data_IF_158250561126
#
_entry.id   IF_158250561126
#
_cell.length_a   1.000
_cell.length_b   1.000
_cell.length_c   1.000
_cell.angle_alpha   90.00
_cell.angle_beta   90.00
_cell.angle_gamma   90.00
#
_symmetry.space_group_name_H-M   'P 1'
#
loop_
_entity.id
_entity.type
_entity.pdbx_description
1 polymer ?
#
# COMPACT_ATOMS: atom_id res chain seq x y z
N UNK A 1 1.12 1.10 3.94
CA UNK A 1 2.46 1.58 3.43
C UNK A 1 3.07 2.64 4.29
N UNK A 2 2.62 4.04 4.62
CA UNK A 2 3.10 5.04 5.47
C UNK A 2 3.76 4.51 6.71
N UNK A 3 3.18 4.01 7.29
CA UNK A 3 3.73 3.55 8.83
C UNK A 3 5.23 2.47 8.51
N UNK A 4 5.12 1.54 7.56
CA UNK A 4 6.62 1.47 7.54
C UNK A 4 7.61 2.10 6.50
N UNK A 5 7.49 3.26 6.02
CA UNK A 5 8.01 4.33 5.69
C UNK A 5 8.61 4.81 6.67
N UNK A 6 7.30 5.26 7.50
CA UNK A 6 8.23 6.44 8.53
C UNK A 6 8.57 5.98 9.66
N UNK A 7 8.41 4.58 10.07
CA UNK A 7 9.08 3.34 10.98
C UNK A 7 10.75 3.14 10.40
N UNK A 8 10.55 2.69 9.01
CA UNK A 8 11.90 2.92 8.71
C UNK A 8 12.64 4.09 8.52
N UNK A 9 12.29 5.22 8.25
CA UNK A 9 12.99 6.13 8.60
C UNK A 9 13.49 6.50 9.76
N UNK A 10 12.78 7.09 10.69
CA UNK A 10 12.72 6.57 12.36
C UNK A 10 13.87 5.79 12.40
N UNK A 11 13.75 4.58 12.23
CA UNK A 11 14.46 3.80 12.17
C UNK A 11 16.05 3.83 11.88
N UNK A 12 16.71 4.08 11.07
CA UNK A 12 17.70 4.98 9.81
C UNK A 12 17.98 6.08 10.38
N UNK A 13 17.07 6.82 10.89
CA UNK A 13 18.01 8.31 11.52
C UNK A 13 18.17 7.90 12.80
N UNK A 14 17.62 7.34 13.72
CA UNK A 14 18.22 6.96 15.32
C UNK A 14 19.28 6.24 14.96
N UNK A 15 19.84 4.93 14.04
CA UNK A 15 20.86 4.54 13.96
C UNK A 15 21.81 5.70 13.56
N UNK A 16 21.33 6.17 12.53
CA UNK A 16 22.92 6.78 11.93
C UNK A 16 22.45 8.09 13.23
N UNK A 17 22.42 8.96 13.78
CA UNK A 17 22.40 9.51 14.35
C UNK A 17 23.22 9.04 16.55
N UNK A 18 23.06 7.94 16.43
CA UNK A 18 23.15 7.24 17.48
C UNK A 18 24.79 7.01 17.48
N UNK A 19 25.48 7.05 15.93
CA UNK A 19 27.04 7.07 15.54
C UNK A 19 27.28 7.95 15.35
N UNK A 20 26.42 8.79 14.68
CA UNK A 20 26.98 10.92 14.11
C UNK A 20 27.38 11.37 15.56
N UNK A 21 26.72 10.86 16.76
CA UNK A 21 26.23 11.97 17.89
C UNK A 21 27.38 11.02 18.80
N UNK A 22 28.05 10.10 18.96
CA UNK A 22 28.92 9.03 19.87
C UNK A 22 29.32 9.61 20.82
N UNK A 23 29.61 10.73 21.26
CA UNK A 23 30.70 11.47 21.96
C UNK A 23 29.23 12.27 22.96
N UNK A 24 28.13 11.95 22.80
CA UNK A 24 26.88 13.18 23.48
C UNK A 24 26.11 11.52 23.72
N UNK A 25 26.33 10.99 25.13
CA UNK A 25 25.55 9.77 25.81
C UNK A 25 24.35 10.02 25.90
N UNK A 26 23.50 11.17 25.99
CA UNK A 26 22.20 11.66 26.25
C UNK A 26 21.80 11.06 24.49
N UNK A 27 22.43 11.53 23.35
CA UNK A 27 21.67 11.39 22.28
C UNK A 27 21.84 9.88 21.67
N UNK A 28 22.53 9.23 22.32
CA UNK A 28 23.07 7.86 22.05
C UNK A 28 21.86 7.07 22.61
N UNK A 29 21.54 7.54 24.02
CA UNK A 29 20.54 7.21 24.65
C UNK A 29 18.99 7.25 23.86
N UNK A 30 18.51 8.39 23.73
CA UNK A 30 17.64 8.91 22.97
C UNK A 30 17.18 8.24 21.74
N UNK A 31 18.36 7.89 20.49
CA UNK A 31 18.25 7.14 19.44
C UNK A 31 18.22 6.17 19.26
N UNK A 32 18.69 5.43 20.64
CA UNK A 32 18.58 3.75 20.57
C UNK A 32 17.10 3.74 21.40
N UNK A 33 16.21 4.61 21.92
CA UNK A 33 14.62 4.43 22.55
C UNK A 33 13.99 4.52 21.00
N UNK A 34 14.36 5.37 19.88
CA UNK A 34 13.88 5.89 18.90
C UNK A 34 13.66 4.59 17.93
N UNK A 35 14.77 4.59 17.95
CA UNK A 35 15.33 2.85 17.06
C UNK A 35 14.58 1.57 17.86
N UNK A 36 14.34 1.48 19.12
CA UNK A 36 13.78 0.23 19.42
C UNK A 36 12.14 0.51 19.44
N UNK A 37 11.48 1.79 19.48
CA UNK A 37 10.16 1.74 19.21
C UNK A 37 9.57 1.50 17.79
N UNK A 38 10.64 2.33 16.97
CA UNK A 38 10.65 2.15 15.30
C UNK A 38 10.47 0.99 14.59
N UNK A 39 11.61 0.09 15.54
CA UNK A 39 12.04 -1.17 14.66
C UNK A 39 10.70 -1.74 15.72
N UNK A 40 10.28 -1.91 16.84
CA UNK A 40 8.93 -2.37 17.20
C UNK A 40 7.91 -2.55 16.33
N UNK A 41 7.70 -1.01 16.14
CA UNK A 41 6.50 -0.52 14.99
C UNK A 41 6.55 -1.44 13.16
N UNK A 42 8.01 -1.48 13.42
CA UNK A 42 8.55 -1.94 11.66
C UNK A 42 7.78 -3.31 11.88
N UNK A 43 8.30 -4.38 12.94
CA UNK A 43 7.97 -5.62 13.39
C UNK A 43 6.33 -5.69 13.03
N UNK A 44 6.03 -5.08 13.80
CA UNK A 44 4.21 -5.23 14.31
C UNK A 44 3.15 -4.74 13.16
N UNK A 45 3.82 -4.10 12.20
CA UNK A 45 2.80 -3.72 11.22
C UNK A 45 2.38 -5.01 10.36
N UNK A 46 2.95 -6.33 10.82
CA UNK A 46 2.53 -7.70 10.27
C UNK A 46 2.25 -7.86 8.48
N UNK A 47 3.13 -6.95 8.08
CA UNK A 47 2.93 -6.39 6.17
C UNK A 47 4.01 -7.05 5.70
N UNK A 48 4.28 -8.31 5.36
CA UNK A 48 5.58 -8.94 4.52
C UNK A 48 5.94 -8.44 3.17
N UNK A 49 4.81 -8.18 2.55
CA UNK A 49 4.94 -7.82 1.16
C UNK A 49 5.81 -6.13 1.13
N UNK A 50 5.87 -5.65 2.23
CA UNK A 50 6.31 -4.10 2.37
C UNK A 50 7.13 -4.28 3.15
N UNK A 51 7.12 -5.17 4.54
CA UNK A 51 8.49 -5.29 5.14
C UNK A 51 9.57 -6.43 4.82
N UNK A 52 9.39 -7.03 4.31
CA UNK A 52 10.33 -7.82 3.39
C UNK A 52 11.69 -6.90 2.38
N UNK A 53 11.01 -5.91 1.67
CA UNK A 53 11.49 -5.10 0.75
C UNK A 53 12.20 -3.79 1.76
N UNK A 54 11.78 -3.62 2.60
CA UNK A 54 12.06 -2.18 3.05
C UNK A 54 13.09 -3.04 4.64
N UNK A 55 13.07 -4.25 4.68
CA UNK A 55 14.22 -4.93 5.32
C UNK A 55 15.09 -4.90 4.71
N UNK A 56 15.77 -5.27 3.86
CA UNK A 56 16.44 -5.18 2.52
C UNK A 56 16.93 -3.65 2.49
N UNK A 57 16.54 -3.09 2.20
CA UNK A 57 16.49 -1.55 2.30
C UNK A 57 17.32 -1.07 3.28
N UNK A 58 16.56 -1.50 4.83
CA UNK A 58 17.29 -1.01 5.93
C UNK A 58 18.66 -1.55 6.07
N UNK A 59 19.15 -3.12 5.33
CA UNK A 59 20.14 -3.79 6.29
C UNK A 59 21.14 -2.67 4.89
N UNK A 60 20.94 -2.32 3.39
CA UNK A 60 21.77 -1.57 2.73
C UNK A 60 21.96 -0.63 3.36
N UNK A 61 21.66 0.24 4.14
CA UNK A 61 21.38 1.89 5.10
C UNK A 61 22.51 1.93 5.95
N UNK A 62 22.16 -0.44 6.85
CA UNK A 62 23.06 -0.37 7.79
C UNK A 62 24.38 -0.62 7.55
N UNK A 63 24.69 -1.45 6.52
CA UNK A 63 25.81 -1.66 5.78
C UNK A 63 26.65 -0.02 5.39
N UNK A 64 25.99 0.53 5.03
CA UNK A 64 26.36 1.93 4.76
C UNK A 64 26.79 2.71 5.69
N UNK A 65 26.12 2.75 6.66
CA UNK A 65 26.75 3.21 8.01
C UNK A 65 27.76 2.35 8.76
N UNK A 66 27.85 1.12 8.95
CA UNK A 66 28.61 0.61 8.82
C UNK A 66 30.46 0.93 8.25
N UNK A 67 30.56 0.75 7.12
CA UNK A 67 31.59 1.29 6.39
C UNK A 67 32.11 2.67 6.77
N UNK A 68 30.88 3.47 6.62
CA UNK A 68 31.15 4.88 7.44
C UNK A 68 31.83 5.47 8.59
N UNK A 69 31.42 4.41 9.55
CA UNK A 69 31.51 4.57 11.13
C UNK A 69 32.68 3.97 11.63
N UNK A 70 32.83 2.61 10.75
CA UNK A 70 33.35 1.28 12.04
C UNK A 70 34.95 1.61 12.12
N UNK A 71 35.99 2.68 11.60
CA UNK A 71 37.18 3.08 12.19
C UNK A 71 36.97 4.74 12.55
N UNK A 72 36.06 5.23 12.87
CA UNK A 72 35.66 6.70 13.59
C UNK A 72 35.03 6.52 15.04
N UNK A 73 34.52 5.56 15.33
CA UNK A 73 33.51 4.98 16.03
C UNK A 73 34.35 3.78 17.00
N UNK A 74 34.72 3.93 18.48
CA UNK A 74 34.84 2.92 19.38
C UNK A 74 34.04 2.72 20.00
N UNK A 75 33.50 1.07 20.19
CA UNK A 75 32.21 1.05 21.19
C UNK A 75 32.68 0.85 22.65
N UNK A 76 31.96 1.28 23.85
CA UNK A 76 32.13 1.69 24.65
C UNK A 76 31.44 0.93 25.84
N UNK A 77 31.22 0.76 26.81
CA UNK A 77 30.52 0.21 27.56
C UNK A 77 29.06 0.79 27.96
N UNK A 78 29.04 2.00 27.53
CA UNK A 78 27.51 2.29 26.95
C UNK A 78 26.39 1.84 26.16
N UNK A 79 27.76 1.62 25.02
CA UNK A 79 26.80 0.82 23.82
C UNK A 79 26.36 -0.34 24.12
N UNK A 80 26.71 -1.36 24.57
CA UNK A 80 26.09 -2.61 25.79
C UNK A 80 25.17 -2.61 26.20
N UNK A 81 25.04 -1.65 26.93
CA UNK A 81 23.95 -0.81 27.60
C UNK A 81 22.64 -0.26 27.02
N UNK A 82 22.91 0.87 26.06
CA UNK A 82 21.95 1.29 25.09
C UNK A 82 21.53 0.45 24.28
N UNK A 83 22.02 -0.26 23.39
CA UNK A 83 22.21 -1.73 22.77
C UNK A 83 21.23 -2.61 23.17
N UNK A 84 21.76 -3.29 24.38
CA UNK A 84 20.77 -4.32 24.93
C UNK A 84 19.37 -3.84 25.53
N UNK A 85 18.94 -2.49 25.91
CA UNK A 85 18.53 -2.02 26.08
C UNK A 85 17.18 -1.77 25.39
N UNK A 86 17.75 -1.62 24.07
CA UNK A 86 16.81 -1.66 23.17
C UNK A 86 16.57 -2.78 22.65
N UNK A 87 17.23 -3.39 22.33
CA UNK A 87 17.01 -5.10 21.76
C UNK A 87 16.04 -5.62 23.13
N UNK A 88 16.05 -5.22 24.03
CA UNK A 88 15.28 -5.53 25.18
C UNK A 88 13.40 -4.96 25.31
N UNK A 89 14.19 -4.23 25.23
CA UNK A 89 12.93 -3.15 24.87
C UNK A 89 12.10 -3.87 23.21
N UNK A 90 12.46 -3.35 22.48
CA UNK A 90 11.60 -4.57 21.32
C UNK A 90 11.19 -5.88 21.40
N UNK A 91 12.64 -6.80 22.31
CA UNK A 91 11.82 -7.93 22.51
C UNK A 91 10.71 -8.24 23.36
N UNK A 92 10.40 -7.04 24.12
CA UNK A 92 9.31 -6.77 24.98
C UNK A 92 8.06 -7.12 24.66
N UNK A 93 8.02 -5.66 23.85
CA UNK A 93 7.09 -5.28 23.22
C UNK A 93 6.82 -6.38 21.93
N UNK A 94 7.55 -6.46 21.23
CA UNK A 94 7.05 -7.26 20.05
C UNK A 94 7.00 -9.21 20.69
N UNK A 95 7.39 -9.31 21.53
CA UNK A 95 7.00 -10.85 21.93
C UNK A 95 5.85 -10.75 23.25
N UNK A 96 5.53 -9.52 23.79
CA UNK A 96 4.31 -9.76 24.35
C UNK A 96 3.23 -9.44 23.66
N UNK A 97 3.57 -8.57 22.05
CA UNK A 97 1.90 -8.85 21.17
C UNK A 97 2.19 -9.94 20.36
N UNK A 98 3.20 -10.32 20.25
CA UNK A 98 2.89 -12.09 19.29
C UNK A 98 2.49 -13.02 20.00
N UNK A 99 2.38 -13.08 21.23
CA UNK A 99 2.13 -14.31 21.98
C UNK A 99 0.79 -13.83 22.53
N UNK A 100 0.14 -12.90 23.06
CA UNK A 100 -1.09 -12.20 23.15
C UNK A 100 -2.26 -12.12 21.54
N UNK A 101 -1.59 -12.41 20.84
CA UNK A 101 -2.27 -12.32 18.78
C UNK A 101 -1.85 -14.04 18.73
N UNK A 102 -0.93 -15.01 19.44
CA UNK A 102 -0.58 -16.10 18.31
C UNK A 102 -1.66 -17.31 17.33
N UNK A 103 -3.20 -17.44 18.19
CA UNK A 103 -3.84 -18.35 17.59
C UNK A 103 -3.93 -17.40 16.36
N UNK A 104 -4.70 -16.42 16.28
CA UNK A 104 -4.85 -15.31 15.35
C UNK A 104 -3.63 -15.44 14.29
N UNK A 105 -3.13 -15.51 14.63
CA UNK A 105 -1.39 -15.18 13.76
C UNK A 105 -1.54 -16.72 13.10
N UNK A 106 -1.43 -17.99 14.01
CA UNK A 106 -1.52 -19.23 13.44
C UNK A 106 -2.92 -19.27 12.23
N UNK A 107 -3.89 -18.75 12.71
CA UNK A 107 -5.31 -18.85 11.36
C UNK A 107 -5.04 -18.09 10.33
N UNK A 108 -4.58 -17.06 10.52
CA UNK A 108 -3.85 -16.27 9.25
C UNK A 108 -2.67 -17.09 8.45
N UNK A 109 -2.02 -16.98 8.75
CA UNK A 109 -0.94 -18.01 8.13
C UNK A 109 -1.03 -19.23 7.49
N UNK A 110 -2.09 -20.52 7.93
CA UNK A 110 -2.62 -21.00 7.22
C UNK A 110 -3.77 -20.89 6.52
N UNK A 111 -4.31 -19.19 6.57
CA UNK A 111 -4.98 -19.30 4.97
C UNK A 111 -4.38 -19.32 3.84
N UNK A 112 -5.27 -19.21 2.71
CA UNK A 112 -4.92 -19.56 1.57
C UNK A 112 -4.51 -18.33 1.10
N UNK A 113 -4.75 -17.17 1.70
CA UNK A 113 -4.64 -15.87 1.40
C UNK A 113 -4.69 -15.01 2.58
N UNK A 114 -3.72 -13.84 3.25
CA UNK A 114 -2.47 -14.08 2.83
C UNK A 114 -1.28 -15.57 2.62
N UNK A 115 -1.62 -16.03 3.65
CA UNK A 115 -0.84 -16.89 4.42
C UNK A 115 -0.22 -17.72 3.64
N UNK A 116 -0.53 -18.97 3.04
CA UNK A 116 0.06 -19.99 2.02
C UNK A 116 0.22 -18.88 0.57
N UNK A 117 0.45 -17.96 0.35
CA UNK A 117 0.62 -17.27 -0.72
C UNK A 117 2.17 -17.32 -1.36
N UNK A 118 2.29 -17.48 -2.80
CA UNK A 118 3.97 -17.56 -3.16
C UNK A 118 3.86 -16.67 -4.47
N UNK A 119 4.51 -15.03 -4.07
CA UNK A 119 4.62 -14.72 -5.35
C UNK A 119 6.23 -15.07 -6.27
N UNK A 120 6.53 -15.38 -7.50
CA UNK A 120 7.29 -15.32 -8.21
C UNK A 120 7.80 -14.10 -8.82
N UNK A 121 7.55 -13.04 -8.39
CA UNK A 121 7.57 -11.78 -9.59
C UNK A 121 6.94 -11.72 -11.03
N UNK A 122 7.33 -10.64 -11.69
CA UNK A 122 7.59 -11.41 -13.43
C UNK A 122 6.05 -10.87 -13.90
N UNK A 123 5.06 -10.15 -13.03
CA UNK A 123 3.53 -9.63 -13.72
C UNK A 123 3.56 -8.53 -13.60
N UNK A 124 4.45 -7.52 -13.16
CA UNK A 124 4.05 -6.35 -13.44
C UNK A 124 4.00 -5.52 -14.68
N UNK A 125 2.42 -4.87 -14.73
CA UNK A 125 2.67 -4.01 -16.57
C UNK A 125 3.37 -3.71 -16.68
N UNK A 126 4.19 -3.74 -17.38
CA UNK A 126 5.28 -2.68 -17.95
C UNK A 126 5.27 -0.97 -18.31
N UNK A 127 3.79 -0.95 -18.69
CA UNK A 127 3.19 0.36 -19.07
C UNK A 127 3.21 1.39 -17.23
N UNK A 128 2.80 0.60 -16.44
CA UNK A 128 2.35 1.44 -15.18
C UNK A 128 4.20 1.41 -14.23
N UNK A 129 5.10 1.31 -14.94
CA UNK A 129 6.24 1.55 -14.20
C UNK A 129 6.34 3.07 -14.28
N UNK A 130 5.54 4.01 -14.76
CA UNK A 130 5.46 5.33 -14.39
C UNK A 130 4.42 6.23 -14.80
N UNK A 131 3.50 5.67 -13.15
CA UNK A 131 2.02 5.76 -12.94
C UNK A 131 2.56 7.42 -12.24
N UNK A 132 3.63 7.39 -11.49
CA UNK A 132 4.04 8.97 -11.37
C UNK A 132 3.07 9.92 -11.95
N UNK A 133 3.73 9.78 -13.27
CA UNK A 133 2.97 10.76 -14.47
C UNK A 133 1.74 11.30 -14.03
N UNK A 134 0.76 10.72 -13.53
CA UNK A 134 -0.35 11.16 -13.44
C UNK A 134 -0.54 11.74 -12.04
N UNK A 135 0.32 11.22 -10.95
CA UNK A 135 -0.37 12.06 -9.59
C UNK A 135 -1.16 13.44 -9.69
N UNK A 136 -0.25 14.19 -10.08
CA UNK A 136 -1.27 15.61 -10.33
C UNK A 136 -2.36 15.57 -10.55
N UNK A 137 -2.94 14.78 -10.99
CA UNK A 137 -4.78 14.79 -11.58
C UNK A 137 -5.51 13.83 -10.82
N UNK A 138 -4.95 12.73 -9.85
CA UNK A 138 -5.47 12.05 -9.06
C UNK A 138 -6.22 12.91 -7.90
N UNK A 139 -5.66 13.72 -7.68
CA UNK A 139 -6.77 14.52 -6.23
C UNK A 139 -7.64 15.33 -6.68
N UNK A 140 -8.00 15.30 -7.93
CA UNK A 140 -9.21 16.39 -8.72
C UNK A 140 -9.87 15.12 -9.63
N UNK A 141 -9.67 14.12 -9.92
CA UNK A 141 -10.41 13.41 -10.74
C UNK A 141 -10.47 11.66 -10.13
N UNK A 142 -11.32 11.59 -9.91
CA UNK A 142 -11.00 9.59 -9.75
C UNK A 142 -10.37 8.81 -10.66
N UNK A 143 -9.74 7.80 -11.22
CA UNK A 143 -9.58 6.77 -11.83
C UNK A 143 -10.86 5.84 -11.69
N UNK A 144 -10.72 5.53 -13.28
CA UNK A 144 -11.82 4.46 -12.94
C UNK A 144 -12.06 3.05 -13.71
N UNK A 145 -10.46 2.79 -13.44
CA UNK A 145 -10.31 1.09 -13.81
C UNK A 145 -9.30 0.53 -12.26
N UNK A 146 -9.17 1.50 -11.60
CA UNK A 146 -7.93 0.98 -9.98
C UNK A 146 -8.45 2.18 -9.50
N UNK A 147 -7.89 1.71 -8.58
CA UNK A 147 -7.75 2.73 -7.13
C UNK A 147 -6.32 3.61 -7.24
N UNK A 148 -7.22 5.02 -6.86
CA UNK A 148 -5.69 5.58 -6.89
C UNK A 148 -4.77 5.96 -6.14
N UNK A 149 -5.01 5.00 -4.71
CA UNK A 149 -4.20 4.64 -4.02
C UNK A 149 -2.96 3.80 -3.91
N UNK A 150 -3.27 2.61 -5.06
CA UNK A 150 -2.93 1.91 -5.62
C UNK A 150 -1.76 2.20 -7.03
N UNK A 151 -1.97 3.30 -7.97
CA UNK A 151 -1.56 3.93 -8.90
C UNK A 151 -0.70 5.28 -8.25
N UNK A 152 -0.96 5.65 -7.18
CA UNK A 152 -0.32 6.98 -6.58
C UNK A 152 1.30 6.62 -6.28
N UNK A 153 2.37 7.26 -6.48
CA UNK A 153 3.89 6.70 -6.90
C UNK A 153 4.44 7.75 -6.44
N UNK A 154 5.72 7.84 -6.41
CA UNK A 154 6.66 8.51 -6.41
C UNK A 154 7.17 9.44 -7.19
N UNK A 155 7.41 10.82 -7.71
CA UNK A 155 8.23 11.64 -8.52
C UNK A 155 9.77 11.17 -8.31
N UNK A 156 10.16 10.34 -9.16
CA UNK A 156 11.51 10.17 -9.59
C UNK A 156 12.36 10.02 -10.73
N UNK A 157 13.98 10.18 -10.98
CA UNK A 157 14.55 10.23 -12.01
C UNK A 157 15.53 8.71 -12.09
N UNK A 158 14.76 8.02 -11.49
CA UNK A 158 15.50 6.56 -11.81
C UNK A 158 15.68 6.57 -13.19
N UNK A 159 15.30 6.33 -14.22
CA UNK A 159 15.49 6.19 -15.81
C UNK A 159 16.25 6.91 -16.23
N UNK A 160 16.70 8.09 -15.91
CA UNK A 160 17.84 9.28 -15.82
C UNK A 160 18.69 8.82 -15.55
N UNK A 161 19.15 8.17 -13.94
CA UNK A 161 19.77 7.59 -13.21
C UNK A 161 20.67 6.56 -14.47
N UNK A 162 19.70 5.81 -14.86
CA UNK A 162 20.11 4.34 -14.97
C UNK A 162 20.80 4.80 -16.47
N UNK A 163 20.75 5.56 -17.13
CA UNK A 163 21.55 6.15 -18.13
C UNK A 163 22.40 7.19 -17.84
N UNK A 164 22.96 7.66 -16.84
CA UNK A 164 24.08 8.16 -16.50
C UNK A 164 25.00 7.14 -15.69
N UNK A 165 24.47 6.28 -15.30
CA UNK A 165 24.57 5.29 -14.13
C UNK A 165 26.00 4.64 -14.20
N UNK A 166 26.70 4.38 -15.92
CA UNK A 166 28.15 3.89 -15.92
C UNK A 166 29.15 5.23 -15.21
N UNK A 167 28.64 6.35 -16.04
CA UNK A 167 29.52 7.86 -15.49
C UNK A 167 29.40 7.80 -13.86
N UNK A 168 28.25 7.47 -12.73
CA UNK A 168 27.89 7.95 -11.86
C UNK A 168 29.24 6.79 -11.25
N UNK A 169 29.23 5.51 -11.39
CA UNK A 169 29.72 4.29 -10.54
C UNK A 169 30.89 3.35 -10.87
N UNK A 170 31.12 3.88 -12.43
CA UNK A 170 32.67 3.38 -12.58
C UNK A 170 33.90 3.81 -11.89
N UNK A 171 34.62 3.16 -11.43
CA UNK A 171 35.67 2.94 -10.67
C UNK A 171 35.24 4.26 -9.43
N UNK A 172 33.84 4.25 -9.28
CA UNK A 172 33.67 5.51 -7.76
C UNK A 172 32.93 4.71 -7.03
N UNK A 173 32.06 4.22 -7.04
CA UNK A 173 31.43 3.26 -6.32
C UNK A 173 31.77 3.51 -4.55
N UNK A 174 33.20 3.76 -4.36
CA UNK A 174 33.45 3.99 -3.00
C UNK A 174 32.82 5.10 -2.58
N UNK A 175 33.12 6.42 -3.46
CA UNK A 175 32.58 7.39 -3.20
C UNK A 175 31.63 8.17 -3.18
N UNK A 176 30.75 6.92 -4.07
CA UNK A 176 29.26 7.53 -4.64
C UNK A 176 28.28 5.95 -3.94
N UNK A 177 28.61 5.77 -2.64
CA UNK A 177 27.96 3.91 -2.04
C UNK A 177 26.87 4.51 -1.82
N UNK A 178 26.07 5.23 -1.44
CA UNK A 178 24.50 5.33 -1.06
C UNK A 178 23.88 5.24 -2.20
N UNK A 179 24.77 6.23 -3.29
CA UNK A 179 23.88 6.28 -4.36
C UNK A 179 23.91 4.85 -5.42
N UNK A 180 24.86 3.95 -5.37
CA UNK A 180 25.13 2.45 -5.65
C UNK A 180 24.12 1.80 -5.20
N UNK A 181 24.16 1.42 -3.62
CA UNK A 181 23.31 0.67 -3.00
C UNK A 181 21.73 1.13 -3.41
N UNK A 182 21.56 2.13 -3.28
CA UNK A 182 20.13 2.69 -3.74
C UNK A 182 19.52 2.32 -5.07
N UNK A 183 20.79 2.73 -5.94
CA UNK A 183 20.57 1.65 -7.51
C UNK A 183 20.73 0.53 -7.73
N UNK A 184 21.43 0.08 -7.15
CA UNK A 184 20.86 -2.01 -7.22
C UNK A 184 19.66 -2.28 -6.65
N UNK A 185 19.50 -1.58 -5.31
CA UNK A 185 17.85 -1.91 -4.63
C UNK A 185 17.07 -1.87 -5.62
N UNK A 186 17.34 -0.39 -6.15
CA UNK A 186 15.56 0.14 -7.53
C UNK A 186 16.10 -0.76 -8.34
N UNK A 187 17.42 -1.16 -8.98
CA UNK A 187 17.57 -2.45 -10.12
C UNK A 187 16.80 -3.71 -10.04
N UNK A 188 17.77 -4.05 -8.39
CA UNK A 188 16.71 -5.17 -8.34
C UNK A 188 15.02 -5.47 -8.09
N UNK A 189 14.13 -4.50 -7.77
CA UNK A 189 12.71 -4.47 -7.70
C UNK A 189 12.13 -4.44 -9.14
N UNK A 190 12.88 -3.18 -9.64
CA UNK A 190 12.63 -3.36 -11.33
C UNK A 190 12.80 -4.78 -12.02
N UNK A 191 14.05 -5.64 -11.88
CA UNK A 191 13.70 -7.03 -12.80
C UNK A 191 13.07 -8.23 -12.20
N UNK A 192 12.84 -7.73 -10.46
CA UNK A 192 11.42 -9.04 -9.50
C UNK A 192 10.24 -8.92 -9.91
N UNK A 193 9.59 -7.06 -10.44
CA UNK A 193 8.77 -6.93 -11.00
C UNK A 193 8.38 -7.18 -12.86
N UNK A 194 9.67 -7.64 -13.31
CA UNK A 194 9.42 -8.00 -15.20
C UNK A 194 10.07 -9.38 -15.64
N UNK A 195 10.07 -9.68 -14.22
CA UNK A 195 10.79 -11.47 -14.25
C UNK A 195 10.39 -12.61 -13.27
N UNK A 196 9.82 -13.52 -14.06
CA UNK A 196 9.36 -14.66 -13.12
C UNK A 196 11.03 -15.36 -12.54
N UNK A 197 11.21 -16.10 -11.53
CA UNK A 197 11.83 -16.06 -10.89
C UNK A 197 11.31 -17.68 -9.94
N UNK A 198 12.47 -18.78 -9.99
CA UNK A 198 12.22 -20.21 -9.64
C UNK A 198 11.48 -19.95 -7.94
N UNK A 199 10.61 -20.52 -7.79
CA UNK A 199 9.78 -20.52 -6.25
C UNK A 199 10.89 -20.57 -4.97
N UNK A 200 11.83 -21.37 -6.12
CA UNK A 200 13.23 -22.00 -4.17
C UNK A 200 14.28 -20.24 -4.06
N UNK A 201 14.38 -19.70 -5.21
CA UNK A 201 14.74 -18.17 -4.88
C UNK A 201 14.09 -17.20 -4.28
N UNK A 202 12.85 -17.30 -4.71
CA UNK A 202 12.06 -16.39 -4.19
C UNK A 202 11.79 -17.05 -2.33
N UNK A 203 11.54 -17.86 -2.42
CA UNK A 203 11.79 -17.83 -0.81
C UNK A 203 12.80 -18.09 0.00
N UNK A 204 13.95 -18.12 -0.66
CA UNK A 204 14.82 -17.99 -0.31
C UNK A 204 15.21 -16.52 0.38
N UNK A 205 14.85 -16.10 -0.69
CA UNK A 205 15.04 -14.08 -0.29
C UNK A 205 14.19 -13.60 0.45
N UNK A 206 13.31 -14.26 0.61
CA UNK A 206 11.70 -14.09 1.47
C UNK A 206 10.91 -13.15 0.43
N UNK A 207 11.08 -12.94 -1.12
CA UNK A 207 10.42 -12.21 -1.92
C UNK A 207 9.39 -12.48 -2.64
N UNK A 208 9.11 -14.11 -1.80
CA UNK A 208 7.46 -14.85 -1.82
C UNK A 208 6.43 -14.41 -1.22
N UNK A 209 6.98 -13.55 0.01
CA UNK A 209 5.63 -12.54 0.29
C UNK A 209 5.00 -11.38 -0.61
N UNK A 210 6.47 -10.77 -1.87
CA UNK A 210 5.94 -9.78 -2.12
C UNK A 210 5.67 -9.74 -3.68
N UNK A 211 4.42 -9.55 -3.74
CA UNK A 211 3.89 -9.16 -4.84
C UNK A 211 4.31 -8.03 -5.38
N UNK A 212 4.29 -8.15 -6.94
CA UNK A 212 4.92 -6.99 -7.82
C UNK A 212 4.26 -5.72 -7.39
N UNK A 213 3.42 -5.13 -7.26
CA UNK A 213 2.73 -3.99 -6.85
C UNK A 213 3.11 -3.66 -5.89
N UNK A 214 3.99 -4.39 -4.94
CA UNK A 214 3.95 -3.54 -3.24
C UNK A 214 5.96 -3.73 -3.70
N UNK A 215 6.24 -4.67 -4.47
CA UNK A 215 7.84 -4.15 -5.24
C UNK A 215 8.28 -2.74 -5.99
N UNK A 216 6.69 -2.68 -6.95
CA UNK A 216 6.61 -1.03 -7.30
C UNK A 216 6.61 -0.12 -6.46
N UNK A 217 6.00 -0.20 -5.03
CA UNK A 217 6.03 0.69 -4.10
C UNK A 217 7.57 0.73 -3.25
N UNK A 218 8.07 -0.12 -3.30
CA UNK A 218 9.79 0.04 -3.00
C UNK A 218 10.55 0.36 -3.76
N UNK A 219 10.35 -0.25 -5.21
CA UNK A 219 11.16 1.09 -5.96
C UNK A 219 11.30 2.32 -6.23
N UNK A 220 9.77 2.39 -6.62
CA UNK A 220 9.32 4.22 -6.48
C UNK A 220 9.57 4.68 -5.30
N UNK A 221 9.72 4.32 -3.76
CA UNK A 221 10.71 5.10 -2.74
C UNK A 221 11.89 4.71 -2.66
N UNK A 222 12.45 3.82 -2.94
CA UNK A 222 14.06 4.13 -3.16
C UNK A 222 14.62 4.86 -4.25
N UNK A 223 13.37 4.79 -5.39
CA UNK A 223 14.05 6.00 -6.57
C UNK A 223 13.94 7.32 -6.06
N UNK A 224 13.16 7.53 -5.27
CA UNK A 224 13.11 9.15 -5.34
C UNK A 224 14.26 9.34 -4.14
N UNK A 225 14.43 8.79 -3.14
CA UNK A 225 15.95 8.97 -1.95
C UNK A 225 17.11 8.71 -3.04
N UNK A 226 17.34 8.00 -4.63
CA UNK A 226 18.37 8.01 -5.06
C UNK A 226 18.48 9.30 -6.02
N UNK A 227 17.53 9.53 -6.52
CA UNK A 227 16.82 10.67 -7.40
C UNK A 227 17.19 12.30 -6.13
N UNK A 228 17.02 12.14 -4.76
CA UNK A 228 17.69 13.31 -4.27
C UNK A 228 19.08 13.31 -3.99
N UNK A 229 19.82 11.75 -3.65
CA UNK A 229 21.05 11.84 -4.16
C UNK A 229 21.97 12.16 -5.49
N UNK A 230 21.44 11.62 -6.17
CA UNK A 230 21.81 11.81 -7.70
C UNK A 230 21.47 13.70 -7.57
N UNK A 231 20.47 14.18 -7.51
CA UNK A 231 20.30 15.73 -8.08
C UNK A 231 21.79 16.62 -7.06
N UNK A 232 21.77 16.40 -5.61
CA UNK A 232 22.81 16.70 -5.16
C UNK A 232 24.23 16.40 -5.88
N UNK A 233 24.06 15.22 -6.57
CA UNK A 233 25.62 14.84 -6.67
C UNK A 233 25.86 15.38 -8.05
N UNK A 234 25.01 15.34 -8.76
CA UNK A 234 25.11 16.11 -9.68
C UNK A 234 25.41 17.29 -10.11
N UNK A 235 24.96 18.48 -9.27
CA UNK A 235 25.06 19.73 -9.40
C UNK A 235 26.17 20.17 -8.62
N UNK A 236 27.33 19.12 -7.90
CA UNK A 236 28.38 19.06 -7.79
C UNK A 236 29.47 19.05 -8.78
N UNK A 237 28.96 18.17 -9.73
CA UNK A 237 30.00 17.69 -10.94
C UNK A 237 30.23 18.50 -11.87
N UNK A 238 31.42 18.44 -12.77
CA UNK A 238 31.22 19.24 -14.33
C UNK A 238 29.72 19.20 -15.00
N UNK A 239 29.19 20.22 -15.42
CA UNK A 239 28.43 20.18 -16.36
C UNK A 239 28.18 18.60 -17.36
N UNK A 240 27.41 17.73 -17.61
CA UNK A 240 27.28 16.74 -18.98
C UNK A 240 27.09 17.87 -20.39
N UNK A 241 28.22 17.27 -20.67
CA UNK A 241 28.21 17.55 -22.29
C UNK A 241 26.46 17.27 -23.19
N UNK A 242 26.46 18.70 -23.80
CA UNK A 242 25.24 18.21 -24.75
C UNK A 242 24.36 17.59 -25.71
N UNK A 243 25.64 16.89 -25.78
CA UNK A 243 25.47 15.62 -27.06
C UNK A 243 25.26 14.47 -26.13
N UNK A 244 25.29 14.32 -24.70
CA UNK A 244 24.49 13.29 -23.85
C UNK A 244 23.38 13.63 -23.45
N UNK A 245 23.63 14.93 -23.20
CA UNK A 245 21.76 15.42 -23.22
C UNK A 245 20.58 15.00 -24.04
N UNK A 246 20.89 15.32 -25.13
CA UNK A 246 19.82 14.91 -26.10
C UNK A 246 19.20 13.59 -25.93
N UNK A 247 20.09 12.42 -26.36
CA UNK A 247 19.55 11.30 -25.90
C UNK A 247 19.06 10.74 -24.53
N UNK A 248 19.76 11.19 -23.39
CA UNK A 248 18.83 11.34 -22.15
C UNK A 248 17.34 11.54 -21.82
N UNK A 249 17.28 12.93 -22.78
CA UNK A 249 16.31 13.48 -22.72
C UNK A 249 15.08 12.78 -23.76
N UNK A 250 15.24 12.34 -24.58
CA UNK A 250 14.72 11.77 -25.74
C UNK A 250 14.18 10.12 -25.55
N UNK A 251 15.00 9.41 -24.96
CA UNK A 251 14.86 8.01 -24.44
C UNK A 251 13.76 7.69 -23.26
N UNK A 252 14.03 9.29 -22.56
CA UNK A 252 12.62 9.36 -21.12
C UNK A 252 11.51 9.83 -21.51
N UNK A 253 11.74 10.80 -22.61
CA UNK A 253 10.27 11.21 -23.68
C UNK A 253 9.47 10.05 -24.35
N UNK A 254 10.23 9.46 -24.66
CA UNK A 254 9.99 8.14 -25.89
C UNK A 254 9.33 7.16 -24.92
N UNK A 255 10.15 6.58 -23.50
CA UNK A 255 9.34 5.96 -22.39
C UNK A 255 8.56 5.73 -22.19
N UNK A 256 7.96 7.77 -21.53
CA UNK A 256 6.90 8.37 -21.13
C UNK A 256 5.92 8.54 -21.72
N UNK A 257 6.19 8.80 -23.13
CA UNK A 257 5.04 8.48 -24.20
C UNK A 257 4.31 7.29 -24.59
N UNK A 258 5.26 6.33 -24.60
CA UNK A 258 5.20 5.11 -24.90
C UNK A 258 3.90 4.47 -23.81
N UNK A 259 4.05 4.69 -22.28
CA UNK A 259 3.85 4.51 -20.85
C UNK A 259 2.18 5.39 -21.05
N UNK A 260 2.19 6.91 -21.32
CA UNK A 260 1.08 7.02 -21.46
C UNK A 260 0.02 7.24 -22.49
N UNK A 261 0.70 6.41 -24.08
CA UNK A 261 -0.30 6.35 -24.93
C UNK A 261 -0.71 4.83 -25.03
N UNK A 262 -0.15 3.70 -24.50
CA UNK A 262 -0.45 2.45 -25.01
C UNK A 262 -1.00 1.34 -23.46
N UNK A 263 -1.07 2.33 -22.47
CA UNK A 263 -1.49 1.77 -21.52
C UNK A 263 -3.39 2.54 -21.20
N UNK A 264 -3.64 1.80 -19.70
CA UNK A 264 -4.80 2.31 -19.14
C UNK A 264 -4.72 4.23 -18.80
N UNK A 265 -3.61 4.38 -18.85
CA UNK A 265 -3.73 5.65 -18.91
C UNK A 265 -4.27 6.77 -19.76
N UNK A 266 -4.34 6.40 -20.62
CA UNK A 266 -5.01 6.88 -21.51
C UNK A 266 -6.39 7.32 -21.73
N UNK A 267 -7.49 6.34 -20.86
CA UNK A 267 -8.74 6.50 -20.33
C UNK A 267 -8.80 7.27 -19.39
N UNK A 268 -7.35 7.89 -18.70
CA UNK A 268 -7.53 8.93 -17.70
C UNK A 268 -7.22 10.18 -18.43
N UNK A 269 -6.36 10.26 -19.03
CA UNK A 269 -5.80 11.75 -19.58
C UNK A 269 -6.03 11.67 -21.23
N UNK A 270 -6.44 13.37 -21.05
CA UNK A 270 -6.42 13.97 -22.66
C UNK A 270 -4.99 13.67 -23.65
N UNK A 271 -5.30 14.00 -24.69
CA UNK A 271 -3.90 14.22 -25.56
C UNK A 271 -3.32 15.40 -24.99
N UNK A 272 -3.71 16.80 -25.10
CA UNK A 272 -3.49 17.90 -24.42
C UNK A 272 -2.89 17.27 -23.36
N UNK A 273 -3.26 16.77 -22.02
CA UNK A 273 -2.22 16.68 -20.92
C UNK A 273 -1.21 15.56 -20.98
N UNK A 274 -1.50 14.40 -22.03
CA UNK A 274 -0.18 13.72 -22.76
C UNK A 274 0.51 14.28 -23.16
N UNK A 275 0.87 15.77 -23.92
CA UNK A 275 1.76 16.35 -24.01
C UNK A 275 2.15 16.92 -23.33
N UNK A 276 1.19 18.12 -22.37
CA UNK A 276 1.78 18.81 -20.75
C UNK A 276 2.54 17.88 -20.28
N UNK A 277 2.46 16.90 -19.57
CA UNK A 277 3.24 16.00 -19.11
C UNK A 277 4.14 15.49 -19.60
N UNK A 278 4.62 15.73 -20.74
CA UNK A 278 5.98 15.23 -21.50
C UNK A 278 7.02 16.52 -21.58
N UNK A 279 5.69 17.67 -22.32
CA UNK A 279 6.92 19.04 -22.10
C UNK A 279 7.53 19.52 -20.44
N UNK A 280 6.74 19.11 -19.31
CA UNK A 280 7.15 19.45 -18.03
C UNK A 280 8.25 18.37 -17.70
N UNK A 281 8.10 17.27 -18.14
CA UNK A 281 8.84 16.38 -17.45
C UNK A 281 10.29 16.57 -18.66
N UNK A 282 10.48 16.91 -20.07
CA UNK A 282 11.48 17.29 -20.25
C UNK A 282 12.05 18.43 -20.32
N UNK A 283 11.13 19.58 -20.20
CA UNK A 283 11.49 20.74 -18.92
C UNK A 283 12.60 20.59 -17.95
N UNK A 284 12.08 19.44 -16.72
CA UNK A 284 13.05 19.31 -15.31
C UNK A 284 13.46 18.29 -16.46
N UNK A 285 13.76 17.31 -17.13
CA UNK A 285 15.21 16.66 -17.07
C UNK A 285 16.04 17.50 -17.64
N UNK A 286 15.58 18.35 -18.40
CA UNK A 286 16.60 19.38 -19.18
C UNK A 286 17.52 20.54 -17.83
N UNK A 287 16.43 20.96 -16.85
CA UNK A 287 17.09 21.50 -16.13
C UNK A 287 17.84 21.14 -15.16
N UNK A 288 17.28 20.03 -14.91
CA UNK A 288 18.48 19.00 -14.05
C UNK A 288 19.79 18.69 -14.51
N UNK A 289 19.55 18.57 -15.91
CA UNK A 289 20.95 18.18 -16.50
C UNK A 289 22.12 19.66 -16.71
N UNK A 290 21.23 20.61 -16.84
CA UNK A 290 21.98 22.25 -17.11
C UNK A 290 22.43 22.89 -15.84
N UNK A 291 22.03 22.69 -14.89
CA UNK A 291 21.91 22.32 -13.27
C UNK A 291 21.64 24.10 -13.30
N UNK A 292 20.41 24.31 -13.92
CA UNK A 292 19.55 25.42 -13.95
C UNK A 292 18.88 24.84 -12.35
N UNK A 293 19.49 25.40 -10.99
CA UNK A 293 18.85 24.50 -9.93
C UNK A 293 17.36 25.49 -9.42
N UNK A 294 17.41 26.51 -9.29
CA UNK A 294 16.65 27.52 -8.57
C UNK A 294 14.98 27.43 -9.53
N UNK A 295 15.29 27.20 -10.76
CA UNK A 295 14.25 27.14 -11.84
C UNK A 295 13.71 25.55 -11.81
N UNK A 296 14.57 24.56 -12.03
CA UNK A 296 14.43 23.17 -11.50
C UNK A 296 13.64 23.51 -10.17
N UNK A 297 14.05 23.46 -9.34
CA UNK A 297 13.28 23.75 -7.77
C UNK A 297 11.81 24.36 -8.21
N UNK A 298 11.87 24.72 -8.40
CA UNK A 298 10.66 25.68 -9.12
C UNK A 298 9.61 24.97 -9.11
N UNK A 299 9.93 24.91 -11.00
CA UNK A 299 8.97 23.49 -11.79
C UNK A 299 8.81 22.01 -10.62
N UNK A 300 9.85 21.82 -9.89
CA UNK A 300 9.50 20.37 -9.24
C UNK A 300 8.58 20.61 -8.36
N UNK A 301 9.01 21.60 -7.20
CA UNK A 301 8.07 22.36 -6.22
C UNK A 301 6.56 22.15 -6.39
N UNK A 302 6.27 23.19 -8.01
CA UNK A 302 4.96 23.60 -8.23
C UNK A 302 4.23 22.35 -8.80
N UNK A 303 4.78 21.73 -9.44
CA UNK A 303 4.32 19.40 -10.07
C UNK A 303 3.87 18.94 -8.62
N UNK A 304 4.34 18.72 -7.18
CA UNK A 304 4.37 18.27 -5.79
C UNK A 304 3.50 18.88 -5.40
N UNK A 305 3.73 19.77 -5.36
CA UNK A 305 2.28 21.09 -4.65
C UNK A 305 0.52 20.82 -5.25
N UNK A 306 1.31 21.00 -6.80
CA UNK A 306 -0.13 21.06 -7.36
C UNK A 306 -0.96 19.92 -7.19
N UNK A 307 -0.24 18.75 -7.23
CA UNK A 307 -0.35 17.29 -6.91
C UNK A 307 -1.13 16.87 -5.63
N UNK A 308 -0.31 17.61 -4.06
CA UNK A 308 -0.35 17.21 -3.27
C UNK A 308 -1.28 18.08 -2.14
N UNK A 309 -1.25 19.43 -2.66
CA UNK A 309 -2.01 20.48 -1.51
C UNK A 309 -3.49 20.09 -1.49
N UNK A 310 -4.19 19.56 -2.32
CA UNK A 310 -5.95 19.42 -2.35
C UNK A 310 -6.04 18.54 -1.10
N UNK A 311 -4.88 17.45 -1.18
CA UNK A 311 -5.13 16.46 -0.69
C UNK A 311 -4.93 16.80 1.06
N UNK A 312 -5.98 16.92 1.62
CA UNK A 312 -6.57 17.31 3.32
C UNK A 312 -5.94 15.87 3.96
N UNK A 313 -4.86 15.65 4.87
CA UNK A 313 -3.94 14.28 5.14
C UNK A 313 -4.78 14.47 6.81
N UNK A 314 -4.99 15.94 7.64
CA UNK A 314 -6.02 15.66 8.52
C UNK A 314 -7.91 15.44 8.52
N UNK A 315 -7.74 13.99 9.11
CA UNK A 315 -9.54 14.02 9.12
C UNK A 315 -10.09 14.33 10.79
N UNK A 316 -11.22 15.24 10.42
CA UNK A 316 -11.52 15.56 11.74
C UNK A 316 -13.14 15.58 12.05
N UNK A 317 -13.01 14.73 13.15
CA UNK A 317 -14.21 14.07 13.76
C UNK A 317 -14.72 12.81 13.52
N UNK A 318 -16.10 12.36 13.32
CA UNK A 318 -17.07 11.19 12.92
C UNK A 318 -18.44 11.68 12.30
N UNK A 319 -18.65 13.02 11.93
CA UNK A 319 -19.61 13.60 11.48
C UNK A 319 -19.61 13.11 9.66
N UNK A 320 -19.33 13.07 9.18
CA UNK A 320 -19.21 12.40 7.37
C UNK A 320 -19.76 11.45 7.66
N UNK A 321 -19.69 10.55 8.64
CA UNK A 321 -20.65 9.29 8.70
C UNK A 321 -21.52 9.13 9.59
N UNK A 322 -21.30 9.72 10.41
CA UNK A 322 -22.47 9.49 11.29
C UNK A 322 -24.03 10.58 10.82
N UNK A 323 -23.53 11.39 10.38
CA UNK A 323 -24.56 12.98 10.20
C UNK A 323 -25.29 11.91 8.94
N UNK A 324 -24.81 11.21 7.70
CA UNK A 324 -25.28 10.27 7.14
C UNK A 324 -26.94 10.38 7.48
N UNK A 325 -28.23 10.24 6.39
CA UNK A 325 -29.37 10.05 7.26
C UNK A 325 -29.43 8.59 6.99
N UNK A 326 -28.67 8.13 6.15
CA UNK A 326 -28.57 6.21 6.38
C UNK A 326 -28.15 5.48 7.62
N UNK A 327 -27.22 6.30 8.21
CA UNK A 327 -26.64 5.74 8.75
C UNK A 327 -27.38 6.38 10.54
N UNK A 328 -27.78 7.17 10.40
CA UNK A 328 -28.96 7.81 11.54
C UNK A 328 -30.01 6.94 11.44
N UNK A 329 -30.66 6.52 10.57
CA UNK A 329 -31.72 5.71 10.01
C UNK A 329 -31.61 3.67 10.63
N UNK A 330 -30.70 3.64 10.31
CA UNK A 330 -29.57 2.10 11.03
C UNK A 330 -29.23 2.45 12.44
N UNK A 331 -29.14 3.06 12.87
CA UNK A 331 -29.11 3.48 14.19
C UNK A 331 -30.26 3.89 15.11
N UNK A 332 -31.08 4.32 14.61
CA UNK A 332 -32.37 4.32 15.04
C UNK A 332 -33.46 2.96 15.21
N UNK A 333 -33.00 2.18 14.15
CA UNK A 333 -33.66 0.84 13.68
C UNK A 333 -32.87 -0.33 15.20
N UNK A 334 -31.48 -0.28 15.49
CA UNK A 334 -30.45 -0.95 16.29
C UNK A 334 -30.98 -0.32 17.77
N UNK A 335 -31.43 0.68 17.76
CA UNK A 335 -32.24 1.31 19.41
C UNK A 335 -33.26 0.37 19.28
N UNK A 336 -34.34 0.29 18.36
CA UNK A 336 -35.86 -0.02 18.36
C UNK A 336 -35.73 -1.65 18.37
N UNK A 337 -34.71 -2.45 18.24
CA UNK A 337 -34.83 -3.64 17.35
C UNK A 337 -33.61 -3.92 17.83
N UNK A 338 -32.44 -4.38 18.98
CA UNK A 338 -31.76 -4.37 19.00
C UNK A 338 -30.68 -5.80 18.95
N UNK A 339 -29.44 -6.21 18.10
CA UNK A 339 -28.62 -7.05 18.01
C UNK A 339 -29.36 -8.12 17.20
N UNK A 340 -30.34 -7.27 16.28
CA UNK A 340 -30.89 -8.31 14.97
C UNK A 340 -29.43 -8.28 14.03
N UNK A 341 -29.55 -9.59 13.14
CA UNK A 341 -28.29 -9.86 12.44
C UNK A 341 -28.39 -8.72 11.23
N UNK A 342 -27.78 -7.85 10.83
CA UNK A 342 -27.53 -7.15 9.34
C UNK A 342 -26.64 -8.01 8.02
N UNK A 343 -27.53 -7.28 6.89
CA UNK A 343 -26.66 -7.51 5.76
C UNK A 343 -26.39 -6.63 5.00
N UNK A 344 -25.50 -6.04 4.29
CA UNK A 344 -25.15 -4.81 3.59
C UNK A 344 -24.29 -5.29 2.30
N UNK A 345 -24.51 -4.60 1.02
CA UNK A 345 -24.16 -5.12 -0.17
C UNK A 345 -23.30 -3.55 -0.31
N UNK A 346 -22.12 -3.95 -1.22
CA UNK A 346 -20.93 -3.05 -1.97
C UNK A 346 -20.18 -2.81 -0.46
N UNK A 347 -19.81 -1.29 -0.39
CA UNK A 347 -19.18 -0.98 0.64
C UNK A 347 -20.19 -1.25 2.33
N UNK A 348 -21.09 -1.94 2.22
CA UNK A 348 -21.92 -1.68 3.97
C UNK A 348 -21.60 -2.76 4.56
N UNK A 349 -20.45 -3.64 3.73
CA UNK A 349 -19.95 -4.63 4.39
C UNK A 349 -18.61 -4.04 5.57
N UNK A 350 -18.38 -2.44 5.29
CA UNK A 350 -17.41 -1.85 6.45
C UNK A 350 -18.10 -0.80 7.14
N UNK A 351 -19.28 -0.26 6.41
CA UNK A 351 -20.19 0.72 6.84
C UNK A 351 -20.80 0.59 7.93
N UNK A 352 -21.73 -0.47 7.99
CA UNK A 352 -22.71 -1.43 9.05
C UNK A 352 -21.98 -1.55 10.49
N UNK A 353 -21.03 -2.89 10.25
CA UNK A 353 -20.13 -2.66 11.62
C UNK A 353 -19.68 -1.13 12.27
N UNK A 354 -19.47 -0.11 11.41
CA UNK A 354 -18.61 1.14 12.01
C UNK A 354 -20.18 1.98 12.40
N UNK A 355 -20.90 1.80 12.45
CA UNK A 355 -22.26 1.76 13.35
C UNK A 355 -22.63 1.16 14.21
N UNK A 356 -22.06 -0.27 14.65
CA UNK A 356 -22.07 -0.87 15.81
C UNK A 356 -23.10 -1.68 15.70
N UNK A 357 -23.91 -2.27 14.69
CA UNK A 357 -24.87 -3.19 14.24
C UNK A 357 -24.09 -4.79 14.10
N UNK A 358 -24.88 -5.23 14.25
CA UNK A 358 -24.15 -6.88 14.29
C UNK A 358 -24.29 -7.31 12.94
N UNK A 359 -23.47 -7.90 12.07
CA UNK A 359 -23.63 -7.90 10.92
C UNK A 359 -23.29 -9.51 10.16
N UNK A 360 -23.66 -9.81 9.31
CA UNK A 360 -23.61 -11.30 8.27
C UNK A 360 -21.80 -11.13 7.89
N UNK A 361 -22.25 -9.84 7.00
CA UNK A 361 -20.71 -9.43 6.50
C UNK A 361 -19.71 -8.11 6.63
N UNK A 362 -18.83 -8.66 6.39
CA UNK A 362 -17.66 -7.63 7.17
C UNK A 362 -16.43 -7.31 6.83
N UNK A 363 -15.27 -7.51 7.23
CA UNK A 363 -13.77 -7.80 6.77
C UNK A 363 -13.26 -8.76 7.62
N UNK A 364 -13.32 -9.84 7.21
CA UNK A 364 -12.73 -11.05 8.47
C UNK A 364 -11.30 -11.35 7.98
N UNK A 365 -10.49 -10.55 9.10
CA UNK A 365 -8.99 -10.52 8.82
C UNK A 365 -8.78 -12.37 9.13
N UNK A 366 -9.54 -12.93 9.88
CA UNK A 366 -9.41 -14.37 10.46
C UNK A 366 -10.54 -15.00 9.97
N UNK A 367 -10.39 -16.34 8.71
CA UNK A 367 -11.62 -16.73 8.59
C UNK A 367 -12.51 -17.43 9.51
N UNK A 368 -13.78 -17.45 9.18
CA UNK A 368 -14.45 -18.05 10.42
C UNK A 368 -15.45 -19.26 9.48
N UNK A 369 -14.46 -20.26 9.16
CA UNK A 369 -15.02 -21.72 8.54
C UNK A 369 -16.38 -22.27 8.66
N UNK A 370 -16.56 -21.83 9.84
CA UNK A 370 -17.79 -23.07 10.56
C UNK A 370 -19.25 -21.75 10.34
N UNK A 371 -19.16 -20.94 10.24
CA UNK A 371 -19.94 -19.84 9.91
C UNK A 371 -20.44 -19.96 8.14
N UNK A 372 -19.65 -21.00 7.30
CA UNK A 372 -20.32 -21.28 6.21
C UNK A 372 -20.69 -22.12 6.19
N UNK A 373 -20.60 -22.89 6.88
CA UNK A 373 -21.57 -24.75 6.58
C UNK A 373 -23.11 -24.79 6.29
N UNK A 374 -23.99 -23.70 6.40
CA UNK A 374 -25.30 -23.10 6.18
C UNK A 374 -25.41 -23.25 4.70
N UNK A 375 -24.90 -22.58 3.99
CA UNK A 375 -24.24 -22.53 2.69
C UNK A 375 -23.47 -23.27 2.30
N UNK A 376 -22.86 -24.07 2.72
CA UNK A 376 -21.54 -24.86 1.69
C UNK A 376 -21.47 -26.15 2.57
N UNK A 377 -22.13 -26.73 3.41
CA UNK A 377 -22.09 -28.12 3.94
C UNK A 377 -21.01 -28.97 3.53
N UNK A 378 -20.48 -28.99 2.03
CA UNK A 378 -19.65 -30.29 1.81
C UNK A 378 -17.79 -29.26 1.90
N UNK A 379 -17.99 -28.72 1.98
CA UNK A 379 -16.62 -27.43 1.98
C UNK A 379 -16.51 -26.96 0.13
N UNK A 380 -17.38 -27.18 -0.75
CA UNK A 380 -17.23 -27.01 -1.98
C UNK A 380 -16.60 -25.54 -2.27
N UNK A 381 -16.60 -24.68 -1.75
CA UNK A 381 -16.08 -23.34 -1.62
C UNK A 381 -15.53 -22.67 -0.51
N UNK A 382 -14.60 -23.60 -0.13
CA UNK A 382 -13.37 -23.65 0.89
C UNK A 382 -12.40 -22.62 0.63
N UNK A 383 -11.92 -23.21 -0.62
CA UNK A 383 -10.97 -22.12 -1.51
C UNK A 383 -11.16 -20.81 -1.96
N UNK A 384 -12.83 -20.63 -1.38
CA UNK A 384 -12.59 -19.04 -1.54
C UNK A 384 -12.90 -18.19 -0.26
N UNK A 385 -13.74 -18.77 0.75
CA UNK A 385 -14.04 -18.16 1.72
C UNK A 385 -12.71 -18.63 3.23
N UNK A 386 -11.78 -19.78 2.63
CA UNK A 386 -10.75 -19.27 3.51
C UNK A 386 -9.29 -18.77 3.42
N UNK A 387 -9.54 -17.28 3.67
CA UNK A 387 -8.77 -15.85 3.43
C UNK A 387 -9.24 -14.71 3.99
N UNK A 388 -7.88 -14.02 4.59
CA UNK A 388 -8.53 -12.67 5.12
C UNK A 388 -9.43 -12.32 3.86
N UNK A 389 -10.63 -11.16 4.11
CA UNK A 389 -11.60 -11.28 2.89
C UNK A 389 -12.38 -10.12 3.26
N UNK A 390 -12.41 -9.37 2.50
CA UNK A 390 -13.72 -8.06 1.97
C UNK A 390 -14.67 -9.24 1.62
N UNK A 391 -16.24 -9.16 2.72
CA UNK A 391 -16.83 -9.65 2.09
C UNK A 391 -18.48 -9.48 1.75
N UNK A 392 -18.24 -9.34 0.38
CA UNK A 392 -19.60 -8.82 0.02
C UNK A 392 -20.84 -9.46 -0.12
N UNK A 393 -22.23 -9.16 -0.42
CA UNK A 393 -23.14 -9.65 0.03
C UNK A 393 -24.11 -9.00 -1.27
N UNK A 394 -24.63 -9.75 -1.90
CA UNK A 394 -25.41 -9.31 -3.27
C UNK A 394 -26.51 -10.08 -2.94
N UNK A 395 -28.11 -9.97 -3.37
CA UNK A 395 -29.02 -10.40 -3.14
C UNK A 395 -29.80 -11.09 -4.23
N UNK A 396 -29.50 -12.24 -4.38
CA UNK A 396 -29.98 -13.14 -5.67
C UNK A 396 -29.90 -14.86 -5.50
N UNK A 397 -30.59 -14.78 -6.67
CA UNK A 397 -30.72 -16.52 -7.01
C UNK A 397 -29.45 -17.01 -7.90
N UNK A 398 -28.77 -16.23 -8.54
CA UNK A 398 -27.96 -16.71 -9.48
C UNK A 398 -26.59 -17.18 -9.08
N UNK A 399 -25.85 -17.72 -10.15
CA UNK A 399 -24.83 -19.14 -9.34
C UNK A 399 -23.56 -18.08 -10.45
N UNK A 400 -22.61 -18.23 -9.97
CA UNK A 400 -22.24 -19.36 -8.13
C UNK A 400 -22.54 -18.10 -7.35
N UNK A 401 -23.09 -19.25 -6.23
CA UNK A 401 -23.04 -18.77 -4.79
C UNK A 401 -22.22 -18.16 -4.23
N UNK A 402 -20.89 -18.60 -4.46
CA UNK A 402 -19.86 -17.72 -3.80
C UNK A 402 -18.30 -17.44 -4.86
N UNK A 403 -18.29 -16.12 -5.34
CA UNK A 403 -17.54 -15.47 -6.05
C UNK A 403 -16.37 -14.74 -5.35
N UNK A 404 -14.87 -15.62 -5.94
CA UNK A 404 -13.43 -14.74 -5.80
C UNK A 404 -13.88 -13.28 -6.78
N UNK A 405 -14.10 -12.50 -6.07
CA UNK A 405 -13.54 -11.08 -6.63
C UNK A 405 -12.00 -10.63 -6.94
N UNK A 406 -11.50 -10.74 -5.43
CA UNK A 406 -9.83 -10.36 -5.27
C UNK A 406 -9.36 -11.56 -4.81
N UNK A 407 -7.86 -11.51 -4.09
CA UNK A 407 -7.20 -11.96 -3.97
C UNK A 407 -7.88 -12.34 -2.14
N UNK A 408 -7.94 -10.76 -2.08
CA UNK A 408 -8.57 -10.19 -0.71
C UNK A 408 -9.94 -10.37 -0.06
N UNK A 409 -11.00 -10.33 -0.99
CA UNK A 409 -11.80 -10.35 -1.18
C UNK A 409 -13.24 -11.29 -1.95
N UNK A 410 -14.07 -11.89 -1.76
CA UNK A 410 -15.35 -12.42 -2.45
C UNK A 410 -16.73 -11.94 -2.06
N UNK A 411 -17.42 -12.43 -3.35
CA UNK A 411 -19.36 -12.13 -2.94
C UNK A 411 -19.80 -13.35 -2.39
N UNK A 412 -20.57 -12.98 -2.00
CA UNK A 412 -21.47 -14.26 -1.53
C UNK A 412 -22.99 -13.79 -2.11
N UNK A 413 -23.71 -15.05 -2.98
CA UNK A 413 -25.16 -14.49 -3.34
C UNK A 413 -26.04 -15.31 -2.53
N UNK A 414 -26.56 -14.17 -1.27
CA UNK A 414 -28.11 -14.77 -0.67
C UNK A 414 -29.56 -14.65 -1.34
N UNK A 415 -29.78 -15.88 -1.38
CA UNK A 415 -31.65 -15.93 -1.12
C UNK A 415 -32.33 -15.66 -0.32
N UNK A 416 -33.68 -15.31 -0.72
CA UNK A 416 -34.38 -14.97 0.71
C UNK A 416 -34.30 -16.19 1.30
N UNK A 417 -34.50 -17.80 1.42
CA UNK A 417 -33.96 -18.98 1.75
C UNK A 417 -32.62 -18.88 2.75
N UNK A 418 -31.69 -18.14 2.11
CA UNK A 418 -30.16 -18.66 3.03
C UNK A 418 -30.37 -17.16 3.79
N UNK A 419 -30.97 -16.17 3.35
CA UNK A 419 -31.64 -14.97 4.84
C UNK A 419 -31.48 -15.77 5.81
N UNK A 420 -33.00 -16.73 6.07
CA UNK A 420 -33.75 -17.25 6.72
C UNK A 420 -32.51 -18.26 7.84
N UNK A 421 -31.89 -19.15 7.02
CA UNK A 421 -30.52 -19.85 7.79
C UNK A 421 -30.04 -19.09 8.69
N UNK A 422 -29.54 -18.07 8.47
CA UNK A 422 -29.16 -16.69 9.46
C UNK A 422 -29.55 -15.91 10.19
N UNK A 423 -30.76 -15.86 9.97
CA UNK A 423 -31.85 -15.32 10.60
C UNK A 423 -31.81 -13.59 10.36
N UNK A 424 -30.81 -13.14 9.28
CA UNK A 424 -30.47 -12.02 9.04
C UNK A 424 -31.62 -10.94 8.55
N UNK A 425 -32.35 -10.13 9.71
CA UNK A 425 -33.53 -9.34 9.79
C UNK A 425 -33.63 -8.40 8.37
N UNK A 426 -32.16 -7.51 8.83
CA UNK A 426 -32.24 -6.43 8.11
C UNK A 426 -31.20 -6.44 6.89
N UNK A 427 -31.23 -5.56 5.87
CA UNK A 427 -30.53 -5.39 4.52
C UNK A 427 -30.69 -3.82 4.24
N UNK A 428 -29.50 -3.63 3.76
CA UNK A 428 -28.90 -2.46 3.04
C UNK A 428 -28.55 -2.90 1.46
N UNK A 429 -29.44 -2.76 0.74
CA UNK A 429 -29.23 -2.77 -1.15
C UNK A 429 -29.48 -1.46 -1.59
N UNK A 430 -28.60 -1.97 -3.27
CA UNK A 430 -28.44 -0.88 -3.92
C UNK A 430 -29.51 -0.65 -5.03
N UNK A 431 -30.34 -1.58 -5.12
CA UNK A 431 -31.86 -1.80 -5.85
C UNK A 431 -32.66 -2.60 -4.98
N UNK A 432 -34.00 -2.22 -6.06
CA UNK A 432 -35.53 -2.60 -5.02
C UNK A 432 -35.19 -4.33 -5.23
N UNK A 433 -35.36 -4.93 -4.21
CA UNK A 433 -35.43 -6.40 -4.20
C UNK A 433 -36.63 -7.03 -4.07
N UNK A 434 -37.58 -6.18 -4.12
CA UNK A 434 -39.05 -6.19 -3.68
C UNK A 434 -39.89 -7.66 -4.90
N UNK A 435 -39.03 -8.08 -6.18
CA UNK A 435 -39.09 -8.69 -6.65
C UNK A 435 -38.67 -10.19 -6.34
N UNK A 436 -38.04 -10.48 -4.90
CA UNK A 436 -37.63 -11.61 -4.74
C UNK A 436 -38.45 -12.01 -3.61
N UNK A 437 -39.98 -11.37 -2.77
CA UNK A 437 -40.31 -11.75 -2.59
C UNK A 437 -41.44 -12.42 -2.16
N UNK A 438 -41.98 -13.37 -1.57
CA UNK A 438 -42.61 -14.87 -1.34
C UNK A 438 -43.78 -14.31 -1.13
N UNK A 439 -45.02 -15.58 -0.87
CA UNK A 439 -45.96 -15.55 0.01
C UNK A 439 -45.29 -15.95 1.66
N UNK A 440 -44.28 -17.00 1.54
CA UNK A 440 -43.68 -17.00 2.71
C UNK A 440 -42.45 -16.07 3.82
N UNK A 441 -41.96 -15.04 2.81
CA UNK A 441 -41.20 -14.37 3.19
C UNK A 441 -41.35 -13.21 2.54
N UNK A 442 -41.68 -11.94 3.14
CA UNK A 442 -41.88 -10.58 2.67
C UNK A 442 -41.07 -9.71 2.89
N UNK A 443 -40.47 -8.74 1.99
CA UNK A 443 -39.47 -7.66 2.19
C UNK A 443 -40.44 -6.50 2.44
N UNK A 444 -40.28 -5.74 3.70
CA UNK A 444 -40.77 -4.43 3.42
C UNK A 444 -39.25 -3.13 3.76
N UNK A 445 -39.85 -2.07 2.83
CA UNK A 445 -38.90 -1.23 2.63
C UNK A 445 -39.01 -0.69 3.96
N UNK A 446 -38.05 -0.13 4.93
CA UNK A 446 -38.11 0.73 5.76
C UNK A 446 -37.43 2.27 5.59
N UNK A 447 -36.50 2.02 4.80
CA UNK A 447 -35.83 3.04 4.47
C UNK A 447 -35.70 3.72 2.59
N UNK A 448 -35.23 4.68 2.19
CA UNK A 448 -34.65 4.30 0.49
C UNK A 448 -35.75 5.62 -0.15
N UNK A 449 -35.40 5.43 -1.69
CA UNK A 449 -34.13 5.54 -1.75
C UNK A 449 -33.51 6.78 -1.35
N UNK A 450 -31.87 6.34 -0.39
CA UNK A 450 -31.12 7.08 -0.67
C UNK A 450 -30.37 8.50 -1.84
N UNK A 451 -29.45 9.50 -1.31
CA UNK A 451 -29.09 10.19 -2.11
C UNK A 451 -27.96 9.32 -2.98
N UNK A 452 -27.49 7.99 -2.42
CA UNK A 452 -26.76 6.95 -3.33
C UNK A 452 -27.20 5.63 -3.53
N UNK A 453 -28.98 5.13 -3.94
CA UNK A 453 -29.78 4.86 -4.29
C UNK A 453 -29.59 3.36 -3.32
N UNK A 454 -29.49 3.61 -2.30
CA UNK A 454 -29.58 2.87 -0.75
C UNK A 454 -30.81 2.54 -0.23
N UNK A 455 -31.14 1.49 -0.40
CA UNK A 455 -32.47 1.30 0.57
C UNK A 455 -32.03 0.43 1.39
N UNK A 456 -33.03 0.50 2.77
CA UNK A 456 -33.27 -0.41 3.98
C UNK A 456 -34.07 -1.21 4.00
N UNK A 457 -34.16 -2.98 4.20
CA UNK A 457 -35.52 -3.43 3.77
C UNK A 457 -35.29 -4.43 5.31
N UNK A 458 -36.69 -5.03 5.35
CA UNK A 458 -36.59 -5.91 6.80
C UNK A 458 -36.83 -6.97 6.29
N UNK A 459 -36.55 -8.21 6.05
CA UNK A 459 -37.22 -8.86 5.98
C UNK A 459 -38.05 -9.93 6.93
N UNK A 460 -39.52 -10.53 6.51
CA UNK A 460 -40.39 -10.97 7.30
C UNK A 460 -40.50 -12.47 7.11
N UNK A 461 -40.08 -13.65 8.02
CA UNK A 461 -40.17 -14.94 7.69
C UNK A 461 -41.22 -15.46 8.40
#
# INVERSE_FOLDING_TARGET
>A
MGDLVFFTFGFLVGIYNYFYAHEQKWRRFACSIMAALCASGFILVLYPALQVPFGYLILLFLLGFFFEFWKKVKLDKFDSLFIGLAVGLTGVIVGVSLLTSWDSLIRVMHTIYPGNRVSVGGDFAKKDIFLFLTNWKMSFKDVVYENNSELSSFYHFFFVIFLVSPWLFYKKIKENLYGFLLFVFCLFNLVWMSVRFPTIFAKMTMFSYVPEERAYLAFSFSAILLSIWFIHYLWEQKKLSFKWQLPIIGVNLGLYFFALYTGNLRLYLSKTEIILILLVAGLLIALLLNKRKYLFSVVLLAAVLFGGTTVNPVSKGVSPVYDKQIAQTVMAIEKEDPGQLWAGERMMHAFLPMLGVHTFNGTAFTPNLESWKPLDPTGKYEKIYNRYSHIYVEISEEQPQFELQNADAFKVRLSLKDLKKYQIKYLVTYETIDQFATEKMQLKQLYGPDTNNAYIYKVIY
#
